data_IF_364905092591
#
_entry.id   IF_364905092591
#
_cell.length_a   1.000
_cell.length_b   1.000
_cell.length_c   1.000
_cell.angle_alpha   90.00
_cell.angle_beta   90.00
_cell.angle_gamma   90.00
#
_symmetry.space_group_name_H-M   'P 1'
#
loop_
_entity.id
_entity.type
_entity.pdbx_description
1 polymer ?
#
# COMPACT_ATOMS: atom_id res chain seq x y z
N UNK A 1 -22.20 9.95 -5.60
CA UNK A 1 -22.00 8.50 -5.33
C UNK A 1 -20.26 8.02 -6.07
N UNK A 2 -20.51 7.13 -5.06
CA UNK A 2 -18.47 6.85 -5.38
C UNK A 2 -19.16 5.30 -6.15
N UNK A 3 -17.77 5.60 -7.44
CA UNK A 3 -17.22 5.10 -8.74
C UNK A 3 -16.19 4.02 -8.38
N UNK A 4 -15.56 4.90 -8.07
CA UNK A 4 -13.50 4.49 -8.08
C UNK A 4 -13.56 3.91 -6.73
N UNK A 5 -13.07 2.76 -6.68
CA UNK A 5 -12.37 2.34 -5.92
C UNK A 5 -10.58 2.16 -5.33
N UNK A 6 -9.74 3.10 -4.88
CA UNK A 6 -8.63 3.05 -4.96
C UNK A 6 -8.08 2.32 -3.82
N UNK A 7 -7.20 1.13 -3.81
CA UNK A 7 -6.82 0.23 -2.90
C UNK A 7 -4.91 0.63 -2.62
N UNK A 8 -4.53 0.83 -1.39
CA UNK A 8 -3.13 0.36 -1.20
C UNK A 8 -2.97 -1.21 -1.49
N UNK A 9 -2.08 -1.86 -1.15
CA UNK A 9 -1.32 -2.85 -1.54
C UNK A 9 -0.69 -3.24 -0.32
N UNK A 10 0.44 -2.99 0.55
CA UNK A 10 1.14 -3.37 1.67
C UNK A 10 0.08 -3.10 2.82
N UNK A 11 -0.28 -3.99 3.94
CA UNK A 11 -1.41 -4.09 5.04
C UNK A 11 -2.70 -4.06 4.45
N UNK A 12 -2.82 -3.70 3.02
CA UNK A 12 -4.20 -3.52 2.88
C UNK A 12 -4.90 -5.12 1.68
N UNK A 13 -4.42 -4.88 0.65
CA UNK A 13 -4.59 -6.16 0.24
C UNK A 13 -3.64 -7.39 0.71
N UNK A 14 -2.57 -7.30 0.55
CA UNK A 14 -1.19 -8.06 1.19
C UNK A 14 -1.03 -8.24 2.42
N UNK A 15 -0.55 -9.26 2.76
CA UNK A 15 0.60 -9.79 4.41
C UNK A 15 1.28 -9.94 3.93
N UNK A 16 2.23 -8.57 3.36
CA UNK A 16 3.56 -7.96 3.02
C UNK A 16 4.40 -8.42 3.94
N UNK A 17 3.99 -8.43 5.47
CA UNK A 17 5.67 -8.12 6.69
C UNK A 17 6.70 -9.08 6.16
N UNK A 18 6.14 -10.51 5.70
CA UNK A 18 7.50 -11.22 6.00
C UNK A 18 8.14 -11.25 4.96
N UNK A 19 7.90 -10.65 3.79
CA UNK A 19 9.55 -10.51 2.72
C UNK A 19 9.74 -9.11 2.98
N UNK A 20 8.75 -8.36 3.55
CA UNK A 20 9.71 -6.79 3.41
C UNK A 20 10.94 -7.02 4.46
N UNK A 21 9.99 -7.18 6.13
CA UNK A 21 10.68 -7.26 7.10
C UNK A 21 12.40 -8.35 7.11
N UNK A 22 12.05 -9.40 6.37
CA UNK A 22 13.11 -10.38 5.63
C UNK A 22 14.25 -9.85 4.79
N UNK A 23 13.79 -8.41 4.36
CA UNK A 23 14.69 -7.95 3.06
C UNK A 23 15.01 -6.89 3.70
N UNK A 24 14.69 -6.10 4.62
CA UNK A 24 15.57 -5.65 5.85
C UNK A 24 16.16 -6.04 6.78
N UNK A 25 16.20 -7.02 7.10
CA UNK A 25 17.14 -7.99 8.37
C UNK A 25 18.12 -8.37 7.59
N UNK A 26 17.77 -8.88 6.05
CA UNK A 26 19.31 -9.07 4.85
C UNK A 26 19.89 -7.87 4.71
N UNK A 27 19.55 -6.46 4.37
CA UNK A 27 20.36 -5.43 4.08
C UNK A 27 20.83 -4.85 5.45
N UNK A 28 20.71 -5.01 7.01
CA UNK A 28 21.05 -4.42 7.31
C UNK A 28 22.34 -5.78 8.40
N UNK A 29 22.01 -7.20 8.25
CA UNK A 29 23.15 -7.75 8.74
C UNK A 29 24.07 -7.85 7.27
N UNK A 30 23.86 -7.47 6.49
CA UNK A 30 24.82 -7.29 5.29
C UNK A 30 25.89 -5.68 5.70
N UNK A 31 25.28 -4.36 6.24
CA UNK A 31 25.93 -3.69 6.62
C UNK A 31 26.00 -3.58 8.21
N UNK A 32 26.69 -4.92 8.97
CA UNK A 32 26.73 -5.04 9.99
C UNK A 32 25.94 -4.15 11.29
N UNK A 33 24.86 -3.75 10.86
CA UNK A 33 24.09 -3.45 11.72
C UNK A 33 22.89 -4.18 12.37
N UNK A 34 22.75 -3.99 13.97
CA UNK A 34 22.21 -4.71 14.85
C UNK A 34 20.75 -4.14 14.37
N UNK A 35 19.65 -4.78 14.80
CA UNK A 35 18.37 -4.73 14.57
C UNK A 35 17.21 -4.93 15.68
N UNK A 36 15.63 -4.38 15.39
CA UNK A 36 15.06 -5.33 16.23
C UNK A 36 14.14 -5.56 15.70
N UNK A 37 13.63 -6.54 14.76
CA UNK A 37 12.62 -7.17 14.06
C UNK A 37 11.05 -6.63 14.16
N UNK A 38 10.84 -6.42 15.77
CA UNK A 38 9.41 -5.73 15.81
C UNK A 38 9.40 -4.15 15.56
N UNK A 39 10.43 -3.36 15.95
CA UNK A 39 10.68 -2.38 15.01
C UNK A 39 10.83 -1.89 13.80
N UNK A 40 10.83 -2.80 12.91
CA UNK A 40 10.88 -2.51 11.36
C UNK A 40 9.89 -2.62 10.68
N UNK A 41 8.44 -2.89 11.35
CA UNK A 41 7.38 -2.76 11.24
C UNK A 41 6.82 -1.41 11.08
N UNK A 42 7.61 -0.10 11.31
CA UNK A 42 6.93 1.07 11.11
C UNK A 42 7.85 1.60 9.53
N UNK A 43 8.59 0.61 9.00
CA UNK A 43 9.11 1.02 7.87
C UNK A 43 8.18 0.03 7.04
N UNK A 44 7.20 -0.80 6.48
CA UNK A 44 6.13 -0.93 6.30
C UNK A 44 4.95 0.24 5.83
N UNK A 45 4.98 0.55 4.38
CA UNK A 45 4.52 1.82 3.85
C UNK A 45 4.73 2.67 3.42
N UNK A 46 6.14 3.73 4.50
CA UNK A 46 6.54 4.68 3.81
C UNK A 46 7.83 4.17 2.83
N UNK A 47 8.19 5.53 2.03
CA UNK A 47 9.17 5.24 1.22
C UNK A 47 9.98 4.27 1.61
N UNK A 48 10.75 3.81 0.68
CA UNK A 48 11.86 2.52 1.24
C UNK A 48 13.28 3.46 1.38
N UNK A 49 13.71 3.83 1.07
CA UNK A 49 15.14 5.11 1.08
C UNK A 49 14.47 5.76 2.25
N UNK A 50 13.23 6.68 2.73
CA UNK A 50 13.36 6.91 3.84
C UNK A 50 13.48 6.26 4.73
N UNK A 51 12.65 5.17 5.01
CA UNK A 51 13.31 4.34 6.03
C UNK A 51 14.53 3.93 5.94
N UNK A 52 15.10 3.81 5.18
CA UNK A 52 16.84 3.55 5.29
C UNK A 52 17.83 5.05 5.94
N UNK A 53 17.08 6.24 5.41
CA UNK A 53 17.40 7.21 5.77
C UNK A 53 17.52 7.76 7.07
N UNK A 54 16.47 6.59 7.94
CA UNK A 54 15.69 7.19 9.25
C UNK A 54 16.25 5.99 10.23
N UNK A 55 16.90 4.97 9.56
CA UNK A 55 17.75 3.94 10.47
C UNK A 55 19.11 3.91 10.26
N UNK A 56 20.12 4.37 9.27
CA UNK A 56 21.31 4.54 8.60
C UNK A 56 21.93 5.59 8.44
N UNK A 57 21.14 6.59 7.84
CA UNK A 57 21.73 8.31 8.22
C UNK A 57 21.85 8.06 6.35
N UNK A 58 21.64 9.57 5.80
CA UNK A 58 21.82 9.42 4.46
C UNK A 58 22.59 9.05 3.78
N UNK A 59 24.18 8.81 4.28
CA UNK A 59 25.28 8.26 3.66
C UNK A 59 25.07 6.80 2.94
N UNK A 60 24.18 5.85 4.41
CA UNK A 60 24.40 4.79 3.68
C UNK A 60 22.72 4.02 3.57
N UNK A 61 21.89 5.15 3.39
CA UNK A 61 20.63 4.76 2.85
C UNK A 61 20.54 4.02 1.45
N UNK A 62 21.18 4.29 0.50
CA UNK A 62 21.51 4.13 -0.88
C UNK A 62 21.67 2.47 -1.00
N UNK A 63 22.59 2.00 -0.03
CA UNK A 63 23.55 1.12 -0.17
C UNK A 63 22.49 -0.34 0.28
N UNK A 64 21.90 0.39 1.54
CA UNK A 64 20.90 -0.30 2.21
C UNK A 64 19.44 -0.72 1.79
N UNK A 65 18.98 0.05 0.49
CA UNK A 65 18.22 0.32 -0.60
C UNK A 65 18.78 -1.04 -1.54
N UNK A 66 19.60 -1.13 -1.86
CA UNK A 66 20.49 -1.73 -2.71
C UNK A 66 20.65 -3.48 -2.42
N UNK A 67 21.18 -3.49 -0.79
CA UNK A 67 20.91 -4.91 0.06
C UNK A 67 19.27 -5.45 0.26
N UNK A 68 18.65 -4.53 0.02
CA UNK A 68 17.07 -4.58 0.46
C UNK A 68 16.48 -5.47 -1.20
N UNK A 69 16.90 -4.60 -2.33
CA UNK A 69 16.22 -4.64 -3.28
C UNK A 69 16.68 -5.98 -3.88
N UNK A 70 18.23 -6.20 -3.24
CA UNK A 70 18.45 -7.53 -3.81
C UNK A 70 17.96 -8.94 -3.06
N UNK A 71 17.97 -9.26 -1.88
CA UNK A 71 16.82 -9.88 -1.28
C UNK A 71 15.59 -10.06 -1.74
N UNK A 72 14.38 -8.65 -1.62
CA UNK A 72 13.00 -8.67 -2.27
C UNK A 72 13.39 -9.12 -3.41
N UNK A 73 14.16 -9.01 -4.42
CA UNK A 73 13.36 -9.47 -5.67
C UNK A 73 13.84 -10.58 -5.70
N UNK A 74 14.85 -11.35 -4.88
CA UNK A 74 14.89 -12.57 -5.16
C UNK A 74 14.13 -13.58 -4.41
N UNK A 75 13.73 -13.47 -3.09
CA UNK A 75 12.96 -14.19 -2.39
C UNK A 75 11.51 -13.12 -1.94
N UNK A 76 11.89 -12.20 -1.39
CA UNK A 76 10.92 -11.40 -0.20
C UNK A 76 9.60 -10.94 -1.18
N UNK A 77 9.17 -10.99 -2.61
CA UNK A 77 8.48 -10.56 -3.54
C UNK A 77 7.14 -11.42 -3.37
N UNK A 78 7.29 -12.50 -2.93
CA UNK A 78 6.47 -13.78 -3.17
C UNK A 78 6.19 -13.98 -1.50
N UNK A 79 6.94 -13.74 -0.54
CA UNK A 79 6.52 -14.11 0.80
C UNK A 79 5.68 -13.00 1.52
N UNK A 80 4.04 -13.60 0.96
CA UNK A 80 3.12 -12.48 1.27
C UNK A 80 2.11 -13.43 0.98
N UNK A 81 0.53 -13.14 1.79
CA UNK A 81 -0.55 -13.73 1.44
C UNK A 81 -1.47 -13.14 1.20
N UNK A 82 -2.94 -12.90 0.52
CA UNK A 82 -4.09 -11.93 0.78
C UNK A 82 -4.48 -12.15 2.18
N UNK A 83 -4.64 -10.65 2.76
CA UNK A 83 -5.76 -10.98 3.86
C UNK A 83 -7.20 -11.52 3.42
N UNK A 84 -7.60 -12.80 4.60
CA UNK A 84 -8.70 -13.19 4.27
C UNK A 84 -10.09 -12.40 3.76
N UNK A 85 -10.78 -12.72 2.84
CA UNK A 85 -12.13 -12.13 2.17
C UNK A 85 -11.82 -11.28 1.77
N UNK A 86 -10.83 -10.66 1.10
CA UNK A 86 -10.27 -9.11 0.03
C UNK A 86 -10.33 -9.90 -1.39
N UNK A 87 -10.00 -11.34 -1.22
CA UNK A 87 -10.43 -11.44 -2.97
C UNK A 87 -11.77 -11.46 -3.45
N UNK A 88 -12.16 -12.20 -2.48
CA UNK A 88 -14.18 -11.75 -2.38
C UNK A 88 -14.69 -10.82 -2.51
N UNK A 89 -13.66 -9.78 -1.99
CA UNK A 89 -14.28 -8.09 -1.92
C UNK A 89 -13.86 -7.27 -2.95
N UNK A 90 -12.36 -7.75 -3.61
CA UNK A 90 -12.44 -7.32 -4.73
C UNK A 90 -13.48 -7.67 -6.09
N UNK A 91 -13.59 -9.15 -5.96
CA UNK A 91 -14.57 -9.51 -7.04
C UNK A 91 -15.79 -9.20 -7.02
N UNK A 92 -16.75 -9.08 -5.73
CA UNK A 92 -17.56 -8.49 -5.20
C UNK A 92 -17.83 -6.97 -6.00
N UNK A 93 -16.63 -6.60 -5.52
CA UNK A 93 -16.97 -4.73 -5.93
C UNK A 93 -16.78 -4.73 -7.72
N UNK A 94 -15.94 -5.55 -8.04
CA UNK A 94 -15.66 -5.45 -9.70
C UNK A 94 -17.51 -5.62 -10.32
N UNK A 95 -17.42 -6.84 -9.87
CA UNK A 95 -19.11 -6.88 -10.17
C UNK A 95 -20.25 -6.49 -10.06
N UNK A 96 -20.26 -5.30 -9.20
CA UNK A 96 -20.96 -4.49 -9.00
C UNK A 96 -21.05 -3.23 -9.74
N UNK A 97 -20.06 -3.22 -10.45
CA UNK A 97 -19.39 -2.15 -11.69
C UNK A 97 -18.67 -1.16 -10.76
N UNK A 98 -18.37 -1.22 -10.08
CA UNK A 98 -16.97 -0.21 -10.08
C UNK A 98 -15.59 -0.20 -10.18
N UNK A 99 -14.97 0.77 -10.51
CA UNK A 99 -13.72 0.78 -11.17
C UNK A 99 -12.92 0.63 -10.13
N UNK A 100 -11.61 -0.44 -10.00
CA UNK A 100 -10.79 -0.62 -9.16
C UNK A 100 -9.38 -0.48 -9.50
N UNK A 101 -8.41 0.44 -8.88
CA UNK A 101 -7.86 0.91 -8.85
C UNK A 101 -6.63 0.72 -8.00
N UNK A 102 -5.32 0.85 -7.38
CA UNK A 102 -4.52 0.71 -6.87
C UNK A 102 -3.25 1.86 -7.20
N UNK A 103 -3.46 2.11 -5.87
CA UNK A 103 -2.32 3.35 -5.45
C UNK A 103 -1.38 3.06 -4.19
N UNK A 104 0.36 2.40 -4.28
CA UNK A 104 0.83 2.13 -3.42
C UNK A 104 2.07 2.76 -3.54
N UNK A 105 2.77 2.67 -2.28
CA UNK A 105 4.25 3.48 -2.34
C UNK A 105 5.41 1.94 -2.56
N UNK A 106 4.71 1.17 -2.99
CA UNK A 106 5.45 0.23 -3.73
C UNK A 106 5.77 0.23 -5.29
N UNK A 107 6.75 0.14 -5.95
CA UNK A 107 6.96 0.54 -7.43
C UNK A 107 5.86 -0.75 -8.11
N UNK A 108 5.71 -0.06 -9.14
CA UNK A 108 4.55 -0.83 -10.34
C UNK A 108 4.69 -2.37 -10.44
N UNK A 109 5.81 -2.22 -11.29
CA UNK A 109 6.35 -3.25 -11.88
C UNK A 109 6.16 -4.81 -11.02
N UNK A 110 6.57 -4.77 -9.32
CA UNK A 110 6.63 -5.47 -8.49
C UNK A 110 5.00 -5.58 -7.86
N UNK A 111 4.21 -4.77 -7.78
CA UNK A 111 2.78 -4.07 -7.63
C UNK A 111 1.61 -5.06 -8.48
N UNK A 112 2.32 -5.50 -9.91
CA UNK A 112 1.60 -5.54 -10.90
C UNK A 112 2.29 -7.41 -10.70
N UNK A 113 3.42 -8.17 -10.54
CA UNK A 113 3.15 -9.21 -10.19
C UNK A 113 3.03 -10.05 -8.74
N UNK A 114 2.86 -9.00 -7.81
CA UNK A 114 2.05 -9.57 -6.63
C UNK A 114 -0.03 -9.94 -6.92
N UNK A 115 -0.30 -8.92 -7.50
CA UNK A 115 -1.75 -9.08 -8.02
C UNK A 115 -1.57 -10.02 -8.68
N UNK A 116 -0.78 -10.06 -9.82
CA UNK A 116 -0.44 -11.40 -10.84
C UNK A 116 -0.72 -12.78 -10.14
N UNK A 117 0.42 -13.08 -9.16
CA UNK A 117 0.70 -14.24 -8.29
C UNK A 117 -0.81 -14.66 -7.18
N UNK A 118 -1.27 -13.17 -7.25
CA UNK A 118 -2.77 -13.53 -6.31
C UNK A 118 -3.72 -13.57 -7.30
N UNK A 119 -3.65 -13.86 -8.67
CA UNK A 119 -4.95 -13.98 -9.84
C UNK A 119 -6.15 -13.13 -9.52
N UNK A 120 -5.75 -12.18 -9.28
CA UNK A 120 -6.28 -10.42 -9.20
C UNK A 120 -5.90 -9.28 -9.70
N UNK A 121 -5.31 -9.40 -10.53
CA UNK A 121 -4.37 -8.45 -11.52
C UNK A 121 -5.74 -8.00 -12.56
N UNK A 122 -6.42 -8.76 -13.10
CA UNK A 122 -7.60 -8.32 -13.87
C UNK A 122 -8.66 -7.62 -13.34
N UNK A 123 -8.52 -7.39 -12.38
CA UNK A 123 -10.16 -6.59 -11.60
C UNK A 123 -9.33 -5.71 -11.18
N UNK A 124 -7.98 -4.76 -12.07
CA UNK A 124 -7.47 -3.62 -11.75
C UNK A 124 -7.18 -2.94 -12.77
N UNK A 125 -8.42 -1.75 -13.02
CA UNK A 125 -8.05 -0.94 -14.24
C UNK A 125 -7.20 0.12 -14.45
N UNK A 126 -6.24 0.29 -13.19
CA UNK A 126 -5.05 0.70 -13.12
C UNK A 126 -3.85 0.60 -12.21
N UNK A 127 -3.15 0.62 -12.32
CA UNK A 127 -2.05 0.57 -11.43
C UNK A 127 -1.17 2.00 -10.86
N UNK A 128 -0.93 2.93 -10.19
CA UNK A 128 -0.16 3.71 -10.08
C UNK A 128 0.82 3.33 -8.66
N UNK A 129 2.07 2.83 -8.91
CA UNK A 129 3.28 2.43 -8.77
C UNK A 129 4.21 3.97 -8.17
N UNK A 130 4.94 4.27 -6.84
CA UNK A 130 6.21 4.90 -6.99
C UNK A 130 6.76 4.68 -7.19
N UNK A 131 8.16 6.01 -8.19
CA UNK A 131 8.73 6.06 -8.92
C UNK A 131 9.62 7.99 -8.44
N UNK A 132 10.36 7.34 -9.29
CA UNK A 132 11.71 8.81 -8.67
C UNK A 132 10.96 10.34 -8.65
N UNK A 133 9.44 10.71 -9.33
CA UNK A 133 9.01 11.23 -9.63
C UNK A 133 7.44 11.21 -9.01
N UNK A 134 7.37 10.09 -8.51
CA UNK A 134 6.20 10.07 -7.65
C UNK A 134 6.34 9.32 -6.40
N UNK A 135 7.38 10.08 -5.56
CA UNK A 135 8.18 9.32 -4.04
C UNK A 135 7.17 9.95 -2.76
N UNK A 136 5.90 10.22 -2.97
CA UNK A 136 4.93 10.63 -1.99
C UNK A 136 3.26 9.83 -2.26
N UNK A 137 2.89 8.87 -0.98
CA UNK A 137 1.56 8.56 -1.48
C UNK A 137 0.68 9.74 -2.35
N UNK A 138 0.49 11.09 -1.87
CA UNK A 138 0.06 12.08 -2.76
C UNK A 138 -0.26 11.76 -3.65
N UNK A 139 1.31 11.88 -4.58
CA UNK A 139 1.91 12.41 -5.91
C UNK A 139 1.55 10.91 -6.56
N UNK A 140 1.39 9.60 -5.91
CA UNK A 140 1.17 8.74 -6.69
C UNK A 140 -0.78 8.35 -6.86
N UNK A 141 -0.86 9.19 -6.07
CA UNK A 141 -2.31 9.38 -5.56
C UNK A 141 -2.78 10.60 -6.92
N UNK A 142 -2.32 11.32 -7.09
CA UNK A 142 -2.68 12.89 -7.79
C UNK A 142 -2.19 12.35 -8.70
N UNK A 143 -1.14 10.97 -9.57
CA UNK A 143 -0.75 10.66 -11.14
C UNK A 143 -2.04 9.72 -11.33
N UNK A 144 -2.68 8.87 -10.58
CA UNK A 144 -3.26 8.03 -10.53
C UNK A 144 -4.55 8.58 -11.61
N UNK A 145 -5.42 9.78 -10.44
CA UNK A 145 -6.36 10.34 -10.50
C UNK A 145 -6.36 10.89 -11.97
N UNK A 146 -5.48 11.85 -12.87
CA UNK A 146 -5.06 12.56 -13.51
C UNK A 146 -4.85 11.65 -14.71
N UNK A 147 -4.37 10.27 -14.97
CA UNK A 147 -4.07 9.40 -15.81
C UNK A 147 -5.72 8.52 -16.56
N UNK A 148 -6.34 8.65 -15.59
CA UNK A 148 -7.82 8.11 -15.79
C UNK A 148 -8.83 9.46 -15.79
N UNK A 149 -8.36 10.11 -15.31
CA UNK A 149 -9.76 11.07 -15.81
C UNK A 149 -10.79 11.37 -14.25
N UNK A 150 -9.70 11.05 -13.22
CA UNK A 150 -10.64 10.52 -11.54
C UNK A 150 -11.41 11.58 -11.01
N UNK A 151 -13.04 12.11 -10.95
CA UNK A 151 -13.19 12.44 -10.53
C UNK A 151 -12.94 12.48 -8.85
N UNK A 152 -12.36 13.51 -7.58
CA UNK A 152 -12.48 13.36 -6.37
C UNK A 152 -13.71 12.58 -5.71
N UNK A 153 -14.37 13.14 -5.59
CA UNK A 153 -15.91 13.39 -4.93
C UNK A 153 -16.40 11.84 -5.35
N UNK A 154 -15.84 11.36 -6.68
CA UNK A 154 -16.70 9.96 -6.94
C UNK A 154 -15.59 8.75 -6.67
N UNK A 155 -14.77 9.03 -6.06
CA UNK A 155 -13.66 8.28 -5.51
C UNK A 155 -13.38 7.87 -4.32
N UNK A 156 -12.85 6.91 -3.79
CA UNK A 156 -12.48 6.64 -2.43
C UNK A 156 -11.19 5.63 -2.26
N UNK A 157 -9.77 6.38 -1.35
CA UNK A 157 -8.91 5.47 -1.01
C UNK A 157 -9.24 4.35 -0.10
N UNK A 158 -9.13 3.43 0.07
CA UNK A 158 -8.92 2.61 0.98
C UNK A 158 -7.15 1.95 1.48
N UNK A 159 -6.69 1.98 3.05
CA UNK A 159 -5.44 1.82 2.81
C UNK A 159 -5.30 1.69 4.66
N UNK A 160 -4.50 1.04 4.93
CA UNK A 160 -4.12 0.94 6.49
C UNK A 160 -3.00 1.72 7.57
N UNK A 161 -2.85 2.88 6.41
CA UNK A 161 -1.32 3.56 7.27
C UNK A 161 -1.73 5.32 7.19
N UNK A 162 -1.91 6.04 7.93
CA UNK A 162 -1.69 7.48 7.66
C UNK A 162 -1.23 8.48 6.33
N UNK A 163 -0.55 8.16 5.81
CA UNK A 163 0.04 8.36 4.60
C UNK A 163 -1.28 8.43 3.74
N UNK A 164 -2.10 7.36 3.62
CA UNK A 164 -3.34 7.23 2.96
C UNK A 164 -4.40 7.45 3.30
N UNK A 165 -4.80 8.56 4.46
CA UNK A 165 -5.74 8.96 5.45
C UNK A 165 -5.23 10.12 4.61
N UNK A 166 -4.11 10.59 5.10
CA UNK A 166 -3.56 12.26 4.86
C UNK A 166 -3.92 12.87 3.50
N UNK A 167 -2.57 11.58 2.85
CA UNK A 167 -2.86 11.88 0.69
C UNK A 167 -4.51 11.84 0.45
N UNK A 168 -5.37 11.17 0.98
CA UNK A 168 -6.63 11.48 0.78
C UNK A 168 -7.10 12.88 0.98
N UNK A 169 -7.14 13.21 2.50
CA UNK A 169 -7.56 14.36 2.98
C UNK A 169 -7.10 15.57 2.31
N UNK A 170 -5.88 15.65 1.34
CA UNK A 170 -5.18 16.71 1.14
C UNK A 170 -5.45 16.74 -0.44
N UNK A 171 -6.51 15.73 -0.95
CA UNK A 171 -6.90 15.43 -2.12
C UNK A 171 -8.86 15.76 -2.13
N UNK A 172 -8.87 15.56 -1.28
CA UNK A 172 -10.46 15.68 -1.13
C UNK A 172 -11.03 14.39 -1.57
N UNK A 173 -10.71 13.44 -1.43
CA UNK A 173 -10.74 12.47 -1.41
C UNK A 173 -11.60 11.70 -0.12
N UNK A 174 -12.74 10.59 -0.27
CA UNK A 174 -13.14 9.89 1.13
C UNK A 174 -11.80 8.78 0.91
N UNK A 175 -11.81 8.66 2.30
CA UNK A 175 -11.08 7.49 2.80
C UNK A 175 -11.64 6.48 4.07
N UNK A 176 -11.22 5.30 3.40
CA UNK A 176 -11.59 4.33 4.79
C UNK A 176 -10.33 3.53 5.10
N UNK A 177 -9.95 3.76 6.27
CA UNK A 177 -8.89 3.51 7.04
C UNK A 177 -8.95 1.31 7.23
N UNK A 178 -8.55 1.02 6.93
CA UNK A 178 -8.69 -0.43 7.27
C UNK A 178 -7.49 -0.71 8.64
N UNK A 179 -8.63 -1.62 10.27
CA UNK A 179 -7.72 -1.64 11.20
C UNK A 179 -6.94 -3.22 11.03
N UNK A 180 -7.23 -4.27 10.10
CA UNK A 180 -6.50 -5.09 9.68
C UNK A 180 -4.81 -5.17 9.70
N UNK A 181 -4.57 -4.07 9.06
CA UNK A 181 -3.77 -3.59 8.19
C UNK A 181 -2.21 -3.62 9.34
N UNK A 182 -1.68 -2.63 9.16
CA UNK A 182 -0.22 -2.31 10.37
C UNK A 182 -0.10 -0.80 10.57
N UNK A 183 -1.18 -0.68 10.14
CA UNK A 183 -1.12 0.78 10.75
C UNK A 183 -1.70 0.89 12.36
N UNK A 184 -1.37 1.96 13.24
CA UNK A 184 -2.30 2.05 14.40
C UNK A 184 -3.03 2.80 14.76
N UNK A 185 -4.31 2.54 15.30
CA UNK A 185 -5.69 3.49 15.81
C UNK A 185 -5.36 4.90 16.02
N UNK A 186 -4.45 5.22 16.30
CA UNK A 186 -4.06 6.92 15.97
C UNK A 186 -3.83 7.59 14.50
N UNK A 187 -3.47 6.76 13.55
CA UNK A 187 -3.36 6.94 12.38
C UNK A 187 -4.61 6.67 11.93
N UNK A 188 -5.88 6.59 12.16
CA UNK A 188 -6.76 6.73 11.84
C UNK A 188 -7.86 7.87 12.02
N UNK A 189 -7.74 8.47 12.83
CA UNK A 189 -8.37 10.00 13.45
C UNK A 189 -9.34 10.51 12.76
N UNK A 190 -8.16 10.67 11.22
CA UNK A 190 -8.83 11.87 10.14
C UNK A 190 -9.13 10.80 9.43
N UNK A 191 -9.74 9.29 8.93
CA UNK A 191 -10.17 9.07 8.21
C UNK A 191 -11.93 8.91 8.28
N UNK A 192 -12.31 8.86 7.04
CA UNK A 192 -13.77 9.41 7.08
C UNK A 192 -14.57 7.93 7.22
N UNK A 193 -13.78 6.63 7.53
CA UNK A 193 -14.52 5.60 7.61
C UNK A 193 -13.30 4.54 8.68
N UNK A 194 -13.91 3.79 8.81
CA UNK A 194 -12.91 2.44 9.73
C UNK A 194 -13.81 0.71 9.62
N UNK A 195 -13.07 0.48 8.74
CA UNK A 195 -12.93 -1.22 8.39
C UNK A 195 -12.22 -2.11 9.38
N UNK A 196 -12.91 -2.60 9.57
CA UNK A 196 -12.28 -3.61 11.30
C UNK A 196 -12.11 -5.39 10.10
N UNK A 197 -12.80 -5.05 9.25
CA UNK A 197 -12.40 -6.52 7.77
C UNK A 197 -12.75 -6.25 6.35
N UNK A 198 -12.47 -7.15 5.79
CA UNK A 198 -12.43 -6.53 4.17
C UNK A 198 -14.03 -6.42 4.16
N UNK A 199 -14.71 -7.03 4.85
CA UNK A 199 -16.41 -7.27 4.30
C UNK A 199 -17.57 -5.61 5.04
N UNK A 200 -16.39 -5.07 5.47
CA UNK A 200 -16.61 -4.12 6.03
C UNK A 200 -16.87 -3.19 4.94
N UNK A 201 -15.84 -3.22 4.14
CA UNK A 201 -15.50 -2.32 3.18
C UNK A 201 -17.10 -1.91 2.04
N UNK A 202 -17.05 -3.04 1.69
CA UNK A 202 -18.13 -3.26 0.57
C UNK A 202 -19.41 -2.44 1.36
N UNK A 203 -19.97 -2.47 2.57
CA UNK A 203 -20.91 -1.81 2.90
C UNK A 203 -21.08 -0.24 3.39
N UNK A 204 -19.58 -0.11 3.68
CA UNK A 204 -19.56 1.60 3.46
C UNK A 204 -19.54 2.25 2.12
N UNK A 205 -19.01 1.38 0.98
CA UNK A 205 -18.77 2.00 -0.40
C UNK A 205 -20.06 1.89 -0.78
N UNK A 206 -21.47 0.77 -0.81
CA UNK A 206 -22.45 0.79 -1.08
C UNK A 206 -23.58 1.85 -0.85
N UNK A 207 -23.14 2.90 0.74
CA UNK A 207 -23.58 3.52 1.42
C UNK A 207 -23.43 5.32 1.33
N UNK A 208 -21.99 5.14 0.29
CA UNK A 208 -21.32 6.20 0.12
C UNK A 208 -21.65 7.00 -1.25
#
# INVERSE_FOLDING_TARGET
>A
MIKNIIFDLDGTISKSASGILNAFEYALEKMGKSYQRDKLYEYIGPPLRDSFVKELGEDLADDGVYYYKKYYFKNGLFETSLYEGVKELIEDLYDEGFNIYLATSKGEESSKKILEYFGILQYFSYISGSSNDKNTKKKVIEHLLFENDLKTNESIMIGDRSYDIEASNELAIKSIAVAYGYGKKEEFENADFIANKPSDIKKIVMKS
#
